data_IF_452268906116
#
_entry.id   IF_452268906116
#
_cell.length_a   1.000
_cell.length_b   1.000
_cell.length_c   1.000
_cell.angle_alpha   90.00
_cell.angle_beta   90.00
_cell.angle_gamma   90.00
#
_symmetry.space_group_name_H-M   'P 1'
#
loop_
_entity.id
_entity.type
_entity.pdbx_description
1 polymer ?
#
# COMPACT_ATOMS: atom_id res chain seq x y z
N UNK A 1 -32.55 17.54 34.14
CA UNK A 1 -32.71 15.72 33.99
C UNK A 1 -31.59 16.33 32.57
N UNK A 2 -30.31 16.25 32.97
CA UNK A 2 -29.05 16.03 31.57
C UNK A 2 -29.15 15.60 30.95
N UNK A 3 -29.64 15.10 29.65
CA UNK A 3 -29.74 13.84 28.84
C UNK A 3 -28.01 14.16 28.49
N UNK A 4 -27.88 13.25 28.89
CA UNK A 4 -26.10 12.82 28.34
C UNK A 4 -25.98 11.82 27.02
N UNK A 5 -25.87 12.56 26.23
CA UNK A 5 -25.49 12.12 25.00
C UNK A 5 -24.61 10.88 25.28
N UNK A 6 -24.29 9.26 24.09
CA UNK A 6 -23.75 8.24 24.15
C UNK A 6 -22.33 9.45 23.64
N UNK A 7 -21.10 8.82 24.29
CA UNK A 7 -20.00 9.02 23.95
C UNK A 7 -19.92 8.90 22.31
N UNK A 8 -19.38 10.09 21.56
CA UNK A 8 -19.04 10.09 20.17
C UNK A 8 -18.57 8.73 19.78
N UNK A 9 -19.35 8.11 19.02
CA UNK A 9 -18.81 6.46 18.73
C UNK A 9 -17.87 7.38 17.25
N UNK A 10 -16.47 6.35 17.03
CA UNK A 10 -15.77 6.96 15.81
C UNK A 10 -16.07 7.11 15.04
N UNK A 11 -16.05 8.33 13.81
CA UNK A 11 -16.60 8.26 12.88
C UNK A 11 -15.51 7.23 11.61
N UNK A 12 -14.43 6.84 11.95
CA UNK A 12 -14.10 6.37 11.44
C UNK A 12 -14.50 4.59 11.38
N UNK A 13 -14.56 4.31 12.78
CA UNK A 13 -15.18 2.79 12.81
C UNK A 13 -16.51 2.69 12.40
N UNK A 14 -17.68 3.78 12.11
CA UNK A 14 -19.20 3.61 11.54
C UNK A 14 -18.61 4.03 10.22
N UNK A 15 -17.68 4.54 9.26
CA UNK A 15 -17.42 4.01 7.58
C UNK A 15 -17.05 3.13 7.27
N UNK A 16 -15.96 2.31 8.11
CA UNK A 16 -15.50 0.96 8.36
C UNK A 16 -17.09 -0.08 7.86
N UNK A 17 -17.84 0.24 8.72
CA UNK A 17 -18.80 -0.94 9.20
C UNK A 17 -19.94 -0.52 7.67
N UNK A 18 -20.50 0.58 7.38
CA UNK A 18 -20.81 1.10 6.52
C UNK A 18 -20.66 0.26 5.19
N UNK A 19 -19.29 1.04 4.97
CA UNK A 19 -18.48 0.18 3.57
C UNK A 19 -18.84 -1.39 3.65
N UNK A 20 -18.38 -1.94 4.79
CA UNK A 20 -18.34 -3.26 5.39
C UNK A 20 -19.67 -3.96 4.47
N UNK A 21 -20.69 -3.86 5.43
CA UNK A 21 -21.73 -3.89 4.86
C UNK A 21 -22.32 -3.63 3.63
N UNK A 22 -22.17 -2.50 3.13
CA UNK A 22 -22.56 -2.21 1.71
C UNK A 22 -21.97 -3.16 0.73
N UNK A 23 -20.27 -3.36 0.80
CA UNK A 23 -19.41 -4.41 0.32
C UNK A 23 -19.88 -5.69 -0.27
N UNK A 24 -20.65 -6.13 1.03
CA UNK A 24 -20.87 -7.57 1.12
C UNK A 24 -22.32 -7.56 0.61
N UNK A 25 -22.90 -6.82 0.56
CA UNK A 25 -24.77 -6.92 -0.36
C UNK A 25 -23.98 -6.62 -1.97
N UNK A 26 -23.34 -6.12 -2.18
CA UNK A 26 -22.49 -5.79 -3.54
C UNK A 26 -22.20 -7.13 -4.11
N UNK A 27 -20.97 -8.01 -3.55
CA UNK A 27 -20.56 -9.22 -3.40
C UNK A 27 -21.26 -10.15 -3.73
N UNK A 28 -22.53 -10.08 -3.23
CA UNK A 28 -23.13 -11.38 -2.80
C UNK A 28 -24.09 -11.51 -4.12
N UNK A 29 -24.63 -10.87 -4.75
CA UNK A 29 -25.18 -10.73 -5.75
C UNK A 29 -24.21 -10.44 -7.30
N UNK A 30 -23.00 -10.91 -6.63
CA UNK A 30 -22.18 -11.09 -7.96
C UNK A 30 -21.07 -9.75 -9.00
N UNK A 31 -21.77 -8.64 -8.30
CA UNK A 31 -21.22 -7.19 -8.30
C UNK A 31 -19.58 -7.17 -7.89
N UNK A 32 -19.08 -6.88 -9.16
CA UNK A 32 -17.59 -6.52 -8.35
C UNK A 32 -17.57 -5.25 -8.12
N UNK A 33 -17.35 -5.48 -6.31
CA UNK A 33 -16.91 -4.03 -5.80
C UNK A 33 -15.12 -3.84 -6.02
N UNK A 34 -14.46 -4.42 -6.50
CA UNK A 34 -12.96 -4.57 -5.94
C UNK A 34 -12.21 -3.56 -7.25
N UNK A 35 -12.69 -3.20 -8.32
CA UNK A 35 -12.61 -2.02 -8.89
C UNK A 35 -11.92 -0.98 -8.59
N UNK A 36 -10.75 -0.82 -9.14
CA UNK A 36 -9.71 1.11 -8.82
C UNK A 36 -10.38 1.72 -8.63
N UNK A 37 -11.56 1.91 -9.27
CA UNK A 37 -12.53 3.03 -9.68
C UNK A 37 -13.65 3.15 -8.94
N UNK A 38 -14.48 1.56 -9.25
CA UNK A 38 -15.18 2.00 -8.04
C UNK A 38 -15.13 1.95 -7.13
N UNK A 39 -14.21 1.55 -6.05
CA UNK A 39 -13.62 2.20 -4.43
C UNK A 39 -13.54 3.75 -4.51
N UNK A 40 -12.67 4.41 -5.60
CA UNK A 40 -12.60 6.16 -5.29
C UNK A 40 -14.41 6.31 -5.77
N UNK A 41 -14.83 5.99 -6.26
CA UNK A 41 -16.44 6.74 -5.67
C UNK A 41 -17.13 6.15 -4.75
N UNK A 42 -16.90 5.23 -4.71
CA UNK A 42 -17.46 4.88 -3.14
C UNK A 42 -17.04 5.33 -2.52
N UNK A 43 -15.45 5.99 -2.28
CA UNK A 43 -15.28 6.66 -1.13
C UNK A 43 -16.08 8.07 -1.35
N UNK A 44 -15.53 8.54 -2.75
CA UNK A 44 -16.36 9.95 -2.63
C UNK A 44 -17.60 10.40 -2.34
N UNK A 45 -18.60 9.30 -2.57
CA UNK A 45 -20.49 8.75 -2.23
C UNK A 45 -20.28 8.91 -0.76
N UNK A 46 -19.26 8.06 -0.09
CA UNK A 46 -19.66 7.86 1.26
C UNK A 46 -18.97 9.19 2.31
N UNK A 47 -18.01 9.94 1.34
CA UNK A 47 -17.52 11.19 2.38
C UNK A 47 -18.81 12.17 1.88
N UNK A 48 -19.89 12.19 0.96
CA UNK A 48 -20.63 13.01 1.49
C UNK A 48 -21.77 12.78 2.31
N UNK A 49 -21.97 11.60 2.79
CA UNK A 49 -23.04 10.70 3.56
C UNK A 49 -22.28 11.34 5.03
N UNK A 50 -20.76 11.85 4.88
CA UNK A 50 -20.70 12.05 6.55
C UNK A 50 -20.90 12.83 7.19
N UNK A 51 -21.63 14.25 6.20
CA UNK A 51 -22.72 15.56 7.07
C UNK A 51 -23.75 15.60 7.82
N UNK A 52 -24.14 13.87 7.70
CA UNK A 52 -25.13 13.40 8.44
C UNK A 52 -24.12 12.69 9.70
N UNK A 53 -25.34 12.79 11.07
CA UNK A 53 -25.10 12.46 12.04
C UNK A 53 -25.89 10.72 12.44
N UNK A 54 -24.45 9.97 12.77
CA UNK A 54 -25.18 7.95 12.79
C UNK A 54 -25.17 8.30 14.56
N UNK A 55 -26.12 7.58 14.89
CA UNK A 55 -25.98 7.22 16.27
C UNK A 55 -25.53 6.25 16.77
N UNK A 56 -25.41 4.82 16.02
CA UNK A 56 -24.76 3.66 16.41
C UNK A 56 -24.36 2.67 14.90
N UNK A 57 -23.84 2.16 15.64
CA UNK A 57 -23.07 0.72 14.79
C UNK A 57 -24.15 -0.05 13.56
N UNK A 58 -25.55 -0.75 14.37
CA UNK A 58 -26.31 -0.92 13.62
C UNK A 58 -26.77 -0.24 12.64
N UNK A 59 -27.32 1.11 13.20
CA UNK A 59 -27.90 1.85 12.04
C UNK A 59 -26.77 1.91 10.52
N UNK A 60 -25.69 2.05 11.12
CA UNK A 60 -24.74 2.27 9.86
C UNK A 60 -24.36 0.84 9.41
N UNK A 61 -24.80 -0.33 9.79
CA UNK A 61 -24.96 -1.65 8.94
C UNK A 61 -25.94 -1.62 7.91
N UNK A 62 -27.26 -1.19 9.09
CA UNK A 62 -28.70 -1.03 7.90
C UNK A 62 -28.65 -0.39 6.73
N UNK A 63 -27.79 1.09 7.36
CA UNK A 63 -28.16 2.19 5.84
C UNK A 63 -26.82 1.65 4.67
N UNK A 64 -25.38 0.79 5.19
CA UNK A 64 -25.08 -0.16 4.38
C UNK A 64 -25.41 -1.03 3.52
N UNK A 65 -26.59 -1.81 4.29
CA UNK A 65 -26.96 -3.29 3.60
C UNK A 65 -28.34 -2.43 2.66
N UNK A 66 -29.09 -1.30 2.92
CA UNK A 66 -29.65 -0.66 2.29
C UNK A 66 -29.23 0.56 0.54
N UNK A 67 -27.93 0.74 0.93
CA UNK A 67 -27.13 0.87 -0.20
C UNK A 67 -26.78 0.33 -0.78
N UNK A 68 -26.17 -0.58 -0.58
CA UNK A 68 -25.76 -1.91 -1.25
C UNK A 68 -27.07 -2.64 -1.90
N UNK A 69 -27.98 -2.78 -1.60
CA UNK A 69 -28.76 -3.25 -2.35
C UNK A 69 -29.53 -2.28 -3.39
N UNK A 70 -29.19 -1.17 -3.26
CA UNK A 70 -29.69 -0.08 -4.11
C UNK A 70 -28.85 0.01 -5.53
N UNK A 71 -27.24 -0.21 -4.86
CA UNK A 71 -25.92 -0.36 -6.16
C UNK A 71 -26.71 -1.43 -6.78
N UNK A 72 -27.37 -2.94 -6.49
CA UNK A 72 -27.36 -3.86 -7.23
C UNK A 72 -28.64 -3.50 -7.77
N UNK A 73 -29.53 -3.10 -7.82
CA UNK A 73 -30.69 -3.20 -8.59
C UNK A 73 -30.20 -1.77 -9.64
N UNK A 74 -29.52 -0.66 -9.29
CA UNK A 74 -29.23 0.53 -10.55
C UNK A 74 -28.10 -0.59 -11.49
N UNK A 75 -27.62 -1.37 -10.50
CA UNK A 75 -26.50 -2.33 -11.22
C UNK A 75 -26.96 -3.21 -12.68
N UNK A 76 -28.19 -4.00 -11.91
CA UNK A 76 -28.67 -5.09 -12.97
C UNK A 76 -30.11 -4.49 -13.63
N UNK A 77 -30.48 -3.37 -13.27
CA UNK A 77 -31.02 -2.02 -14.30
C UNK A 77 -30.30 -1.81 -15.73
N UNK A 78 -28.78 -1.60 -15.42
CA UNK A 78 -27.88 -0.91 -16.51
C UNK A 78 -26.95 -2.15 -17.22
N UNK A 79 -27.01 -3.69 -16.40
CA UNK A 79 -26.55 -4.82 -16.98
C UNK A 79 -24.38 -4.58 -16.52
N UNK A 80 -24.60 -3.67 -15.91
CA UNK A 80 -23.55 -3.28 -15.45
C UNK A 80 -22.58 -4.68 -14.50
N UNK A 81 -21.90 -5.44 -14.33
CA UNK A 81 -21.30 -6.30 -13.33
C UNK A 81 -20.04 -5.36 -12.42
N UNK A 82 -19.66 -4.39 -12.73
CA UNK A 82 -18.40 -3.96 -12.25
C UNK A 82 -19.43 -2.69 -11.64
N UNK A 83 -18.51 -2.29 -10.31
CA UNK A 83 -18.70 -0.73 -9.27
C UNK A 83 -18.85 0.33 -9.65
N UNK A 84 -17.94 0.79 -11.26
CA UNK A 84 -16.93 1.55 -11.60
C UNK A 84 -17.50 1.98 -13.07
N UNK A 85 -18.48 1.34 -13.29
CA UNK A 85 -19.57 2.15 -14.40
C UNK A 85 -20.76 2.57 -14.18
N UNK A 86 -20.31 3.71 -13.57
CA UNK A 86 -21.45 4.99 -13.65
C UNK A 86 -22.49 4.64 -12.21
N UNK A 87 -22.58 3.44 -12.15
CA UNK A 87 -23.63 3.13 -10.90
C UNK A 87 -24.22 3.85 -9.45
N UNK A 88 -22.61 4.66 -9.19
CA UNK A 88 -22.49 5.08 -7.68
C UNK A 88 -22.46 6.69 -8.18
N UNK A 89 -22.72 7.34 -9.86
CA UNK A 89 -22.52 8.21 -9.57
C UNK A 89 -23.93 8.54 -10.11
N UNK A 90 -25.43 7.35 -10.64
CA UNK A 90 -26.41 7.65 -10.42
C UNK A 90 -27.03 7.72 -9.12
N UNK A 91 -26.65 6.73 -8.15
CA UNK A 91 -26.82 6.62 -6.71
C UNK A 91 -26.79 7.88 -5.99
N UNK A 92 -25.64 8.79 -6.44
CA UNK A 92 -25.45 10.83 -6.23
C UNK A 92 -26.42 11.21 -6.36
N UNK A 93 -26.80 10.98 -8.16
CA UNK A 93 -27.58 11.84 -8.63
C UNK A 93 -29.36 11.92 -8.49
N UNK A 94 -29.70 10.51 -7.95
CA UNK A 94 -30.61 10.01 -7.04
C UNK A 94 -30.95 11.02 -5.78
N UNK A 95 -32.18 11.53 -5.53
CA UNK A 95 -31.94 11.81 -3.96
C UNK A 95 -32.39 11.18 -2.75
N UNK A 96 -31.58 9.80 -3.22
CA UNK A 96 -31.77 8.50 -2.34
C UNK A 96 -30.85 8.66 -0.87
N UNK A 97 -30.19 9.85 -0.76
CA UNK A 97 -30.22 10.44 0.63
C UNK A 97 -30.74 11.42 0.86
N UNK A 98 -31.84 10.80 1.62
CA UNK A 98 -33.11 11.62 2.03
C UNK A 98 -32.96 11.40 3.80
N UNK A 99 -33.57 12.40 4.24
CA UNK A 99 -33.60 12.17 5.87
C UNK A 99 -34.08 11.02 6.47
N UNK A 100 -35.56 10.75 5.55
CA UNK A 100 -36.01 9.58 5.70
C UNK A 100 -35.30 7.98 5.93
N UNK A 101 -33.66 7.99 5.10
CA UNK A 101 -33.04 6.63 5.02
C UNK A 101 -32.34 6.47 6.79
N UNK A 102 -32.31 8.08 7.62
CA UNK A 102 -31.68 7.70 8.76
C UNK A 102 -32.89 7.68 9.89
N UNK A 103 -34.00 8.08 9.57
CA UNK A 103 -34.63 7.51 10.78
C UNK A 103 -35.60 6.38 11.11
N UNK A 104 -35.37 5.41 10.99
CA UNK A 104 -35.67 3.81 11.09
C UNK A 104 -37.50 3.85 11.55
N UNK A 105 -37.99 3.08 11.24
CA UNK A 105 -37.32 1.45 10.81
C UNK A 105 -38.04 1.56 9.27
N UNK A 106 -37.16 1.50 7.91
CA UNK A 106 -37.74 0.80 7.24
C UNK A 106 -38.05 -1.10 6.91
N UNK A 107 -39.37 -1.32 7.13
CA UNK A 107 -39.67 -2.37 7.03
C UNK A 107 -39.27 -2.96 5.70
N UNK A 108 -38.59 -4.55 5.50
CA UNK A 108 -37.92 -5.09 4.49
C UNK A 108 -39.36 -5.40 3.56
N UNK A 109 -40.52 -5.10 3.75
CA UNK A 109 -41.60 -5.23 2.46
C UNK A 109 -41.86 -4.39 1.73
N UNK A 110 -40.93 -3.50 1.99
CA UNK A 110 -41.71 -2.00 1.14
C UNK A 110 -40.17 -2.06 -0.62
N UNK A 111 -39.59 -3.44 -0.53
CA UNK A 111 -39.07 -3.41 -2.10
C UNK A 111 -40.48 -3.23 -3.09
N UNK A 112 -40.55 -2.63 -3.74
CA UNK A 112 -41.03 -3.41 -4.97
C UNK A 112 -41.07 -4.86 -5.66
N UNK A 113 -42.06 -5.33 -5.77
CA UNK A 113 -41.36 -6.37 -6.32
C UNK A 113 -40.97 -6.70 -7.70
N UNK A 114 -40.23 -7.01 -8.01
CA UNK A 114 -38.97 -7.44 -9.24
C UNK A 114 -39.92 -8.19 -10.26
N UNK A 115 -40.52 -7.44 -11.41
CA UNK A 115 -41.16 -8.25 -12.50
C UNK A 115 -39.98 -8.92 -13.17
N UNK A 116 -39.59 -10.41 -13.72
CA UNK A 116 -39.11 -10.88 -14.08
C UNK A 116 -39.01 -10.26 -15.41
N UNK A 117 -37.69 -10.39 -15.88
CA UNK A 117 -37.77 -9.74 -17.53
C UNK A 117 -38.56 -10.60 -18.59
N UNK A 118 -39.25 -10.00 -18.76
CA UNK A 118 -40.64 -9.98 -19.99
C UNK A 118 -39.53 -10.78 -20.88
N UNK A 119 -39.65 -11.92 -21.46
CA UNK A 119 -39.11 -12.55 -22.81
C UNK A 119 -39.63 -11.58 -23.66
N UNK A 120 -38.45 -10.75 -24.65
CA UNK A 120 -38.41 -10.24 -26.11
C UNK A 120 -37.05 -9.79 -25.81
N UNK A 121 -35.81 -9.81 -26.68
CA UNK A 121 -34.42 -9.79 -27.43
C UNK A 121 -33.93 -10.90 -27.45
N UNK A 122 -34.79 -11.56 -28.96
CA UNK A 122 -33.61 -12.87 -29.61
C UNK A 122 -32.68 -12.24 -29.58
N UNK A 123 -31.10 -12.55 -29.60
CA UNK A 123 -30.02 -12.75 -30.00
C UNK A 123 -29.97 -14.16 -30.09
N UNK A 124 -29.49 -14.02 -31.96
CA UNK A 124 -29.41 -15.20 -32.26
C UNK A 124 -28.13 -16.11 -32.39
N UNK A 125 -27.76 -17.03 -31.84
CA UNK A 125 -26.54 -18.16 -31.36
C UNK A 125 -26.58 -18.71 -32.76
N UNK A 126 -25.83 -18.42 -33.64
CA UNK A 126 -25.59 -19.51 -34.70
C UNK A 126 -24.62 -20.25 -34.09
N UNK A 127 -24.82 -21.67 -34.19
CA UNK A 127 -24.53 -22.97 -33.84
C UNK A 127 -23.13 -23.40 -35.06
N UNK A 128 -22.63 -23.76 -34.74
CA UNK A 128 -21.73 -24.61 -36.15
C UNK A 128 -20.93 -25.55 -35.19
N UNK A 129 -21.90 -26.67 -35.19
CA UNK A 129 -21.38 -28.41 -35.25
C UNK A 129 -20.17 -28.56 -35.54
N UNK A 130 -19.16 -29.32 -34.84
CA UNK A 130 -18.04 -30.12 -35.19
C UNK A 130 -18.40 -31.37 -36.44
N UNK A 131 -17.60 -31.39 -36.90
CA UNK A 131 -16.85 -32.41 -37.94
C UNK A 131 -16.06 -33.71 -38.23
N UNK A 132 -15.98 -34.41 -38.20
CA UNK A 132 -14.87 -35.47 -37.51
C UNK A 132 -13.69 -35.79 -38.29
N UNK A 133 -12.69 -36.83 -38.12
CA UNK A 133 -11.25 -36.95 -38.64
C UNK A 133 -11.11 -37.45 -39.77
N UNK A 134 -9.90 -38.01 -39.84
CA UNK A 134 -9.25 -38.90 -41.02
C UNK A 134 -8.02 -38.89 -40.94
N UNK A 135 -7.19 -40.18 -40.79
CA UNK A 135 -5.95 -40.16 -41.11
C UNK A 135 -5.33 -39.82 -41.83
N UNK A 136 -4.13 -40.00 -41.90
CA UNK A 136 -3.32 -40.42 -43.14
C UNK A 136 -1.56 -40.89 -42.29
N UNK A 137 -1.04 -41.74 -41.96
CA UNK A 137 0.23 -42.58 -41.85
C UNK A 137 1.50 -41.58 -43.06
N UNK A 138 2.71 -41.41 -42.51
CA UNK A 138 3.81 -41.94 -43.22
C UNK A 138 4.99 -42.16 -42.36
N UNK A 139 5.83 -42.87 -41.77
CA UNK A 139 7.28 -43.37 -41.11
C UNK A 139 8.45 -42.73 -41.77
N UNK A 140 9.47 -42.95 -41.40
CA UNK A 140 10.90 -43.00 -41.66
C UNK A 140 11.55 -42.45 -40.53
N UNK A 141 11.74 -43.32 -39.22
CA UNK A 141 13.50 -43.62 -38.57
C UNK A 141 14.17 -43.09 -38.84
N UNK A 142 15.23 -42.78 -37.85
CA UNK A 142 16.69 -43.05 -37.40
C UNK A 142 17.48 -41.94 -37.96
N UNK A 143 18.19 -41.31 -37.40
CA UNK A 143 19.59 -42.10 -36.32
C UNK A 143 19.74 -40.70 -35.32
N UNK A 144 20.55 -41.10 -33.99
CA UNK A 144 21.73 -41.35 -33.74
C UNK A 144 22.82 -39.76 -33.47
N UNK A 145 23.22 -38.96 -32.74
CA UNK A 145 23.75 -39.53 -31.84
C UNK A 145 24.70 -38.37 -30.63
N UNK A 146 24.97 -38.75 -30.04
CA UNK A 146 25.33 -37.45 -28.49
C UNK A 146 26.95 -36.41 -29.03
N UNK A 147 26.64 -35.54 -28.45
CA UNK A 147 28.14 -35.50 -28.17
C UNK A 147 27.99 -34.06 -26.72
N UNK A 148 29.15 -34.30 -25.89
CA UNK A 148 28.91 -33.65 -24.65
C UNK A 148 30.22 -32.39 -25.13
N UNK A 149 31.02 -31.09 -25.36
CA UNK A 149 31.89 -30.32 -25.24
C UNK A 149 32.06 -29.36 -23.94
N UNK A 150 32.60 -29.38 -22.84
CA UNK A 150 33.03 -28.06 -22.27
C UNK A 150 34.84 -28.31 -22.91
N UNK A 151 34.85 -26.77 -23.46
CA UNK A 151 36.29 -26.45 -22.94
C UNK A 151 36.15 -25.01 -22.16
N UNK A 152 37.28 -24.61 -21.39
CA UNK A 152 37.59 -23.88 -20.70
C UNK A 152 39.33 -23.36 -21.35
N UNK A 153 39.65 -21.83 -20.35
CA UNK A 153 40.63 -21.32 -20.43
C UNK A 153 41.06 -20.34 -22.22
N UNK A 154 41.82 -19.63 -21.99
CA UNK A 154 42.59 -18.79 -21.49
C UNK A 154 42.74 -17.48 -21.32
N UNK A 155 42.91 -16.85 -20.57
CA UNK A 155 43.43 -15.63 -20.35
C UNK A 155 44.23 -14.73 -21.40
N UNK A 156 44.15 -13.43 -21.90
CA UNK A 156 45.13 -12.66 -22.25
C UNK A 156 44.36 -10.85 -22.41
N UNK A 157 44.52 -9.67 -21.34
CA UNK A 157 44.89 -8.43 -21.55
C UNK A 157 44.39 -7.28 -22.35
N UNK A 158 43.59 -6.60 -22.07
CA UNK A 158 43.41 -4.71 -22.51
C UNK A 158 43.03 -4.42 -24.06
N UNK A 159 41.78 -3.96 -23.36
CA UNK A 159 41.53 -2.60 -24.87
C UNK A 159 40.53 -1.74 -23.50
N UNK A 160 41.17 -0.80 -23.49
CA UNK A 160 40.70 0.45 -22.68
C UNK A 160 39.46 0.82 -23.20
N UNK A 161 38.24 0.70 -22.31
CA UNK A 161 36.64 1.68 -22.63
C UNK A 161 36.64 2.34 -21.25
N UNK A 162 36.33 3.77 -21.60
CA UNK A 162 36.33 4.64 -20.49
C UNK A 162 35.76 4.02 -19.13
N UNK A 163 36.23 4.73 -18.29
CA UNK A 163 35.80 5.09 -16.77
C UNK A 163 34.80 6.08 -17.19
N UNK A 164 33.54 5.71 -17.42
CA UNK A 164 32.31 6.10 -16.86
C UNK A 164 32.06 6.24 -15.30
N UNK A 165 32.50 6.95 -14.88
CA UNK A 165 32.27 7.65 -13.83
C UNK A 165 30.70 7.33 -14.05
N UNK A 166 29.75 6.00 -13.28
CA UNK A 166 28.55 6.03 -13.08
C UNK A 166 27.97 7.08 -11.85
N UNK A 167 27.57 8.56 -12.12
CA UNK A 167 26.86 9.17 -11.10
C UNK A 167 25.72 8.29 -10.41
N UNK A 168 25.77 8.38 -9.32
CA UNK A 168 24.81 7.49 -8.61
C UNK A 168 23.14 8.21 -8.83
N UNK A 169 22.74 7.27 -9.51
CA UNK A 169 21.52 7.44 -10.06
C UNK A 169 20.99 7.66 -9.26
N UNK A 170 19.93 9.17 -9.01
CA UNK A 170 19.25 9.78 -8.02
C UNK A 170 18.20 9.00 -7.08
N UNK A 171 18.16 9.40 -6.17
CA UNK A 171 17.24 7.93 -5.32
C UNK A 171 15.98 8.50 -5.89
N UNK A 172 15.24 9.50 -6.60
CA UNK A 172 13.95 9.28 -7.30
C UNK A 172 14.14 8.79 -8.41
N UNK A 173 15.22 8.94 -9.16
CA UNK A 173 14.84 8.07 -10.76
C UNK A 173 15.27 6.63 -10.27
N UNK A 174 16.54 5.39 -9.35
CA UNK A 174 16.73 4.64 -9.17
C UNK A 174 15.00 4.10 -8.52
N UNK A 175 13.83 5.13 -7.68
CA UNK A 175 12.69 4.43 -7.27
C UNK A 175 11.70 4.24 -8.45
N UNK A 176 12.02 5.54 -9.57
CA UNK A 176 11.06 5.17 -10.61
C UNK A 176 11.34 3.61 -11.54
N UNK A 177 12.58 3.42 -11.44
CA UNK A 177 12.76 2.06 -12.17
C UNK A 177 12.33 0.89 -11.29
N UNK A 178 12.95 1.08 -9.73
CA UNK A 178 11.82 -0.16 -9.09
C UNK A 178 10.59 -0.45 -9.02
N UNK A 179 9.95 0.65 -9.06
CA UNK A 179 8.52 0.66 -9.80
C UNK A 179 7.96 -0.27 -10.47
N UNK A 180 8.98 0.14 -11.96
CA UNK A 180 8.66 -0.35 -13.22
C UNK A 180 9.01 -1.75 -12.93
N UNK A 181 10.18 -2.26 -12.19
CA UNK A 181 10.49 -3.53 -12.12
C UNK A 181 9.74 -4.39 -11.16
N UNK A 182 8.88 -3.66 -10.07
CA UNK A 182 7.98 -4.17 -9.01
C UNK A 182 6.59 -4.75 -9.93
N UNK A 183 6.51 -3.71 -10.84
CA UNK A 183 4.89 -3.85 -11.97
C UNK A 183 5.07 -5.05 -12.73
N UNK A 184 6.52 -4.92 -13.29
CA UNK A 184 6.87 -6.26 -14.38
C UNK A 184 6.82 -7.97 -13.40
N UNK A 185 7.55 -7.33 -12.00
CA UNK A 185 7.37 -8.38 -11.20
C UNK A 185 6.07 -9.27 -10.43
N UNK A 186 5.16 -8.51 -11.10
CA UNK A 186 3.94 -8.24 -9.79
C UNK A 186 4.37 -8.43 -8.32
N UNK A 187 4.96 -8.03 -8.09
CA UNK A 187 5.57 -7.59 -6.96
C UNK A 187 4.96 -6.72 -6.19
N UNK A 188 3.79 -6.65 -5.39
CA UNK A 188 2.58 -6.07 -4.49
C UNK A 188 3.48 -5.31 -3.77
N UNK A 189 4.18 -5.90 -2.79
CA UNK A 189 4.69 -5.31 -1.60
C UNK A 189 5.79 -4.44 -2.01
N UNK A 190 6.43 -4.41 -2.45
CA UNK A 190 7.60 -3.67 -3.35
C UNK A 190 7.15 -2.56 -3.99
N UNK A 191 5.96 -2.66 -4.76
CA UNK A 191 5.36 -2.17 -5.63
C UNK A 191 4.77 -0.66 -4.56
N UNK A 192 4.45 -0.95 -3.16
CA UNK A 192 3.28 -0.36 -2.62
C UNK A 192 4.03 0.60 -1.22
N UNK A 193 5.39 -0.37 -1.33
CA UNK A 193 6.49 0.47 -0.53
C UNK A 193 7.46 1.05 -0.99
N UNK A 194 7.75 0.82 -2.45
CA UNK A 194 8.74 1.55 -3.46
C UNK A 194 7.60 3.31 -3.69
N UNK A 195 6.47 3.03 -3.95
CA UNK A 195 5.43 4.01 -4.15
C UNK A 195 5.00 5.02 -2.95
N UNK A 196 5.30 4.35 -1.53
CA UNK A 196 5.67 5.15 -0.66
C UNK A 196 6.45 6.31 -0.41
N UNK A 197 7.53 5.12 -0.62
CA UNK A 197 9.26 6.68 -0.43
C UNK A 197 8.84 7.24 -1.28
N UNK A 198 8.43 7.29 -2.98
CA UNK A 198 8.19 8.11 -3.70
C UNK A 198 7.71 9.59 -3.21
N UNK A 199 5.99 8.78 -2.83
CA UNK A 199 5.33 10.05 -2.11
C UNK A 199 5.82 10.92 -0.99
N UNK A 200 6.10 9.99 0.08
CA UNK A 200 7.30 10.87 1.02
C UNK A 200 8.86 11.49 1.09
N UNK A 201 9.03 11.56 -0.39
CA UNK A 201 9.90 12.55 -0.85
C UNK A 201 9.19 13.58 -1.43
N UNK A 202 8.40 13.22 -2.23
CA UNK A 202 7.28 14.21 -3.15
C UNK A 202 6.95 15.90 -1.94
N UNK A 203 6.47 14.66 -1.04
CA UNK A 203 5.58 15.59 0.29
C UNK A 203 7.01 16.29 0.72
N UNK A 204 8.11 15.65 1.35
CA UNK A 204 9.26 16.56 2.13
C UNK A 204 9.55 17.64 0.99
N UNK A 205 10.10 17.51 -0.28
CA UNK A 205 9.93 18.60 -1.29
C UNK A 205 9.00 19.61 -1.44
N UNK A 206 7.47 19.43 -1.61
CA UNK A 206 6.48 20.19 -1.17
C UNK A 206 6.96 21.41 -0.12
N UNK A 207 7.18 20.54 1.03
CA UNK A 207 7.14 21.15 2.56
C UNK A 207 8.33 22.15 2.25
N UNK A 208 9.48 21.46 1.70
CA UNK A 208 10.67 22.41 1.83
C UNK A 208 10.82 23.58 0.40
N UNK A 209 9.81 23.32 -0.36
CA UNK A 209 9.46 24.62 -1.52
C UNK A 209 9.30 26.20 -1.03
N UNK A 210 8.84 26.37 0.18
CA UNK A 210 8.93 27.78 0.94
C UNK A 210 10.41 28.28 0.71
N UNK A 211 11.19 27.16 1.56
CA UNK A 211 12.28 27.78 1.96
C UNK A 211 13.63 27.86 0.78
N UNK A 212 12.79 27.83 -0.49
CA UNK A 212 13.53 27.85 -1.73
C UNK A 212 14.66 26.79 -2.75
N UNK A 213 14.24 25.50 -1.28
CA UNK A 213 14.77 23.86 -2.22
C UNK A 213 13.53 23.44 -2.75
N UNK A 214 13.82 23.09 -4.18
CA UNK A 214 12.87 22.11 -5.19
C UNK A 214 13.03 21.21 -5.06
N UNK A 215 14.16 20.31 -4.25
CA UNK A 215 14.71 18.93 -4.20
C UNK A 215 15.54 18.68 -3.34
N UNK A 216 15.43 17.34 -2.41
CA UNK A 216 15.99 16.94 -1.50
C UNK A 216 17.29 16.83 -1.65
N UNK A 217 18.36 17.93 -1.04
CA UNK A 217 19.52 16.58 -0.73
C UNK A 217 19.82 15.50 -0.29
N UNK A 218 21.34 14.70 -1.01
CA UNK A 218 20.94 13.39 -0.65
C UNK A 218 21.25 12.75 0.40
N UNK A 219 21.60 13.82 2.04
CA UNK A 219 21.13 13.63 3.27
C UNK A 219 20.34 13.86 3.75
N UNK A 220 19.05 14.69 3.65
CA UNK A 220 18.00 14.58 3.53
C UNK A 220 17.05 13.69 2.88
N UNK A 221 17.40 13.11 2.06
CA UNK A 221 17.00 11.57 1.63
C UNK A 221 17.13 10.54 2.33
N UNK A 222 18.31 10.48 2.53
CA UNK A 222 18.98 9.68 3.83
C UNK A 222 17.99 9.43 5.18
N UNK A 223 17.78 10.64 5.55
CA UNK A 223 17.23 10.97 6.83
C UNK A 223 15.42 10.84 6.25
N UNK A 224 14.68 11.07 5.38
CA UNK A 224 14.02 10.88 5.22
C UNK A 224 13.58 8.95 5.29
N UNK A 225 14.42 8.24 4.41
CA UNK A 225 14.74 6.72 4.56
C UNK A 225 14.58 6.05 5.59
N UNK A 226 15.76 6.86 6.58
CA UNK A 226 15.69 6.57 8.11
C UNK A 226 14.83 6.44 8.91
N UNK A 227 13.68 7.98 8.62
CA UNK A 227 12.22 7.98 9.44
C UNK A 227 11.61 7.05 9.11
N UNK A 228 11.18 6.47 7.63
CA UNK A 228 10.55 5.48 7.51
C UNK A 228 10.60 4.32 7.95
N UNK A 229 12.13 3.61 8.24
CA UNK A 229 12.47 2.66 8.29
C UNK A 229 11.76 2.03 9.87
N UNK A 230 12.61 3.48 10.39
CA UNK A 230 12.07 4.03 11.99
C UNK A 230 9.78 3.68 12.25
N UNK A 231 9.59 3.98 11.08
CA UNK A 231 8.29 4.40 11.70
C UNK A 231 7.48 2.59 11.47
N UNK A 232 8.19 1.67 10.57
CA UNK A 232 8.17 0.47 10.12
C UNK A 232 8.87 -0.45 11.23
N UNK A 233 9.47 -0.50 12.04
CA UNK A 233 10.17 -0.83 13.25
C UNK A 233 9.16 -0.42 14.62
N UNK A 234 8.49 0.80 14.59
CA UNK A 234 7.46 1.37 15.70
C UNK A 234 6.42 0.37 15.60
N UNK A 235 6.16 0.06 14.36
CA UNK A 235 4.95 -0.25 13.84
C UNK A 235 4.68 -2.10 14.27
N UNK A 236 6.03 -2.31 13.48
CA UNK A 236 5.95 -4.07 14.00
C UNK A 236 6.01 -4.34 15.43
N UNK A 237 6.69 -3.34 16.13
CA UNK A 237 6.74 -3.57 17.62
C UNK A 237 5.10 -3.78 18.36
N UNK A 238 4.43 -2.55 17.73
CA UNK A 238 2.65 -2.30 17.87
C UNK A 238 2.52 -3.48 17.58
N UNK A 239 2.60 -4.01 16.61
CA UNK A 239 1.88 -4.86 16.33
C UNK A 239 1.78 -6.12 16.60
N UNK A 240 3.18 -6.67 17.05
CA UNK A 240 3.59 -7.85 18.09
C UNK A 240 2.80 -7.32 19.36
N UNK A 241 3.02 -6.50 20.31
CA UNK A 241 2.33 -5.86 21.18
C UNK A 241 0.60 -6.05 20.71
N UNK A 242 0.34 -6.06 20.23
CA UNK A 242 -1.17 -6.36 19.71
C UNK A 242 -1.71 -7.76 19.69
N UNK A 243 -0.31 -8.46 19.29
CA UNK A 243 -1.54 -10.08 18.84
C UNK A 243 -1.74 -10.05 17.23
N UNK A 244 -1.09 -9.27 16.66
CA UNK A 244 -1.55 -8.80 15.12
C UNK A 244 -0.05 -9.00 13.89
N UNK A 245 0.27 -9.99 14.21
CA UNK A 245 1.56 -10.91 13.28
C UNK A 245 1.49 -10.64 12.12
N UNK A 246 -0.16 -11.03 11.62
CA UNK A 246 -0.40 -10.32 10.04
C UNK A 246 -0.30 -9.06 10.04
N UNK A 247 -0.23 -8.42 10.55
CA UNK A 247 0.06 -6.47 10.40
C UNK A 247 2.06 -6.57 11.03
N UNK A 248 2.45 -7.04 11.51
CA UNK A 248 3.54 -7.43 12.03
C UNK A 248 4.71 -8.00 10.80
N UNK A 249 4.32 -8.46 10.40
CA UNK A 249 5.07 -9.47 9.11
C UNK A 249 5.12 -8.87 7.90
N UNK A 250 3.74 -7.92 7.59
CA UNK A 250 3.43 -6.97 6.65
C UNK A 250 4.80 -6.08 6.79
N UNK A 251 5.00 -5.27 7.93
CA UNK A 251 5.87 -4.57 7.95
C UNK A 251 7.14 -4.62 8.38
N UNK A 252 7.30 -5.74 8.46
CA UNK A 252 8.92 -6.47 8.59
C UNK A 252 9.40 -6.49 7.04
N UNK A 253 8.27 -6.89 6.13
CA UNK A 253 8.55 -6.99 4.40
C UNK A 253 8.91 -5.51 4.18
N UNK A 254 7.77 -4.85 4.33
CA UNK A 254 7.84 -3.22 3.94
C UNK A 254 9.58 -2.75 4.53
N UNK A 255 10.09 -2.91 5.32
CA UNK A 255 11.47 -2.47 6.51
C UNK A 255 12.20 -2.74 5.37
N UNK A 256 12.36 -4.07 5.04
CA UNK A 256 13.42 -5.03 4.52
C UNK A 256 13.77 -4.32 3.13
N UNK A 257 12.71 -3.75 2.32
CA UNK A 257 12.79 -3.46 1.35
C UNK A 257 13.16 -1.76 1.44
N UNK A 258 12.98 -1.29 2.39
CA UNK A 258 13.33 -0.02 2.64
C UNK A 258 15.23 0.04 3.16
N UNK A 259 15.16 -0.72 3.92
CA UNK A 259 16.19 -1.26 4.15
C UNK A 259 17.62 -1.32 3.14
N UNK A 260 17.20 -1.24 1.65
CA UNK A 260 18.26 -1.75 0.40
C UNK A 260 18.16 0.01 -0.07
N UNK A 261 17.47 0.71 0.60
CA UNK A 261 18.08 2.08 0.08
C UNK A 261 18.45 3.11 0.97
N UNK A 262 19.11 2.30 2.17
CA UNK A 262 19.68 2.91 3.20
C UNK A 262 20.99 2.57 3.29
N UNK A 263 22.12 3.00 3.40
CA UNK A 263 23.42 2.69 3.93
C UNK A 263 23.72 1.50 4.87
N UNK A 264 24.31 0.72 4.39
CA UNK A 264 24.80 -0.78 5.77
C UNK A 264 24.14 -0.06 7.06
N UNK A 265 22.87 -0.98 7.63
CA UNK A 265 22.38 -0.81 9.08
C UNK A 265 24.21 -0.97 9.99
N UNK A 266 24.42 -0.97 10.74
CA UNK A 266 25.67 -1.23 11.48
C UNK A 266 24.76 -1.89 13.17
N UNK A 267 25.43 -3.14 13.19
CA UNK A 267 25.13 -3.84 14.35
C UNK A 267 25.37 -2.91 15.91
N UNK A 268 24.73 -3.45 16.89
CA UNK A 268 24.63 -2.86 18.03
C UNK A 268 26.34 -2.86 18.51
N UNK A 269 27.01 -3.81 18.49
CA UNK A 269 28.32 -3.29 18.96
C UNK A 269 29.09 -2.59 17.92
N UNK A 270 28.91 -2.98 16.61
CA UNK A 270 29.89 -1.72 16.27
C UNK A 270 29.31 -0.43 16.50
N UNK A 271 27.92 -0.59 16.55
CA UNK A 271 27.64 1.38 17.21
C UNK A 271 28.47 1.31 18.38
N UNK A 272 28.29 0.82 19.41
CA UNK A 272 28.95 1.00 20.57
C UNK A 272 30.16 1.09 20.22
N UNK A 273 31.10 0.64 19.81
CA UNK A 273 32.39 0.93 19.78
C UNK A 273 32.50 2.30 18.38
N UNK A 274 31.70 2.69 17.49
CA UNK A 274 31.79 3.81 17.12
C UNK A 274 31.15 4.96 18.07
N UNK A 275 30.58 4.67 18.88
CA UNK A 275 29.99 5.53 20.11
C UNK A 275 31.35 5.86 21.16
N UNK A 276 31.80 5.21 21.80
CA UNK A 276 32.91 4.91 22.28
C UNK A 276 34.01 5.77 21.73
N UNK A 277 34.27 6.02 20.28
CA UNK A 277 35.75 6.26 19.77
C UNK A 277 34.93 7.93 19.77
N UNK A 278 33.91 8.18 19.37
CA UNK A 278 33.34 9.85 19.39
C UNK A 278 33.31 10.30 20.63
N UNK A 279 32.98 9.10 21.65
CA UNK A 279 33.23 9.94 23.46
C UNK A 279 34.71 10.66 24.06
N UNK A 280 35.61 9.82 23.19
CA UNK A 280 36.91 9.76 23.54
C UNK A 280 37.56 11.42 22.45
N UNK A 281 37.10 10.98 21.41
CA UNK A 281 37.35 12.18 20.31
C UNK A 281 37.16 13.47 20.81
N UNK A 282 35.90 13.85 21.56
CA UNK A 282 35.21 14.43 21.95
C UNK A 282 35.24 15.47 23.37
N UNK A 283 36.33 14.23 24.24
CA UNK A 283 36.62 13.90 25.38
C UNK A 283 35.56 14.30 26.37
N UNK A 284 34.57 13.47 26.30
CA UNK A 284 33.62 13.69 26.80
C UNK A 284 33.45 12.39 28.02
N UNK A 285 32.96 13.19 29.18
CA UNK A 285 33.01 12.28 30.52
C UNK A 285 31.87 12.06 31.32
N UNK A 286 30.36 12.87 31.20
CA UNK A 286 29.46 13.09 32.05
C UNK A 286 28.16 13.06 30.92
N UNK A 287 27.07 12.91 31.54
CA UNK A 287 25.94 13.75 31.00
C UNK A 287 25.98 14.98 30.26
N UNK A 288 26.33 15.81 31.19
CA UNK A 288 26.48 17.15 30.32
C UNK A 288 27.27 17.48 29.00
N UNK A 289 27.76 16.63 28.46
CA UNK A 289 28.67 16.31 26.89
C UNK A 289 27.72 15.66 26.23
N UNK A 290 26.46 14.88 26.58
CA UNK A 290 25.32 13.96 25.96
C UNK A 290 25.88 14.96 24.17
N UNK A 291 24.93 16.13 24.65
CA UNK A 291 24.61 17.38 23.24
C UNK A 291 25.60 16.89 22.69
N UNK A 292 27.32 16.98 22.90
CA UNK A 292 28.03 17.21 21.84
C UNK A 292 28.10 15.90 21.24
N UNK A 293 28.57 14.60 21.88
CA UNK A 293 28.48 13.38 21.87
C UNK A 293 27.65 13.22 20.40
N UNK A 294 26.08 13.59 20.66
CA UNK A 294 25.13 13.38 19.83
C UNK A 294 25.76 14.51 18.33
N UNK A 295 25.19 15.23 18.20
CA UNK A 295 25.88 16.32 17.28
C UNK A 295 27.21 15.52 16.46
N UNK A 296 28.14 14.75 17.27
CA UNK A 296 29.30 14.39 16.00
C UNK A 296 28.21 13.04 15.66
N UNK A 297 27.77 12.17 16.32
CA UNK A 297 27.26 11.07 15.97
C UNK A 297 26.16 10.99 15.17
N UNK A 298 25.01 11.75 15.21
CA UNK A 298 24.17 11.82 14.32
C UNK A 298 24.65 12.14 13.42
N UNK A 299 25.97 12.82 12.89
CA UNK A 299 26.39 13.31 11.43
C UNK A 299 26.87 12.01 11.24
N UNK A 300 27.76 11.43 12.15
CA UNK A 300 28.71 10.28 11.41
C UNK A 300 27.68 8.86 11.09
N UNK A 301 26.78 8.82 11.88
CA UNK A 301 26.10 7.50 11.49
C UNK A 301 24.23 7.79 11.09
N UNK A 302 24.45 8.76 10.19
CA UNK A 302 23.62 9.42 9.51
C UNK A 302 23.08 8.44 8.42
N UNK A 303 21.91 7.73 8.92
CA UNK A 303 21.34 6.34 8.20
C UNK A 303 22.01 5.16 8.46
N UNK A 304 22.63 4.62 9.08
CA UNK A 304 23.45 3.62 9.31
C UNK A 304 22.97 3.26 10.90
N UNK A 305 22.05 4.09 11.78
CA UNK A 305 21.75 4.00 13.23
C UNK A 305 20.50 4.67 13.56
N UNK A 306 19.62 3.97 14.19
CA UNK A 306 18.61 4.71 14.71
C UNK A 306 19.11 5.36 15.61
N UNK A 307 18.06 6.68 15.73
CA UNK A 307 18.67 7.98 16.68
C UNK A 307 17.69 7.89 18.01
N UNK A 308 16.81 6.61 18.05
CA UNK A 308 16.97 6.42 20.01
C UNK A 308 17.87 5.52 19.95
N UNK A 309 18.43 4.51 19.01
CA UNK A 309 19.35 3.83 19.52
C UNK A 309 20.40 4.40 20.16
N UNK A 310 21.45 5.32 19.05
CA UNK A 310 22.05 5.94 19.67
C UNK A 310 22.14 6.98 20.72
N UNK A 311 20.82 7.20 21.08
CA UNK A 311 20.97 8.02 21.90
C UNK A 311 20.72 6.83 23.38
N UNK A 312 20.22 6.04 23.24
CA UNK A 312 19.96 5.11 24.36
C UNK A 312 21.84 4.35 24.70
N UNK A 313 22.53 4.47 23.38
CA UNK A 313 23.49 3.89 23.82
C UNK A 313 24.44 4.82 24.45
N UNK A 314 24.83 6.16 23.80
CA UNK A 314 25.41 7.34 24.51
C UNK A 314 25.03 7.42 25.81
N UNK A 315 23.63 7.35 25.93
CA UNK A 315 23.18 7.68 27.71
C UNK A 315 24.35 6.47 28.78
N UNK A 316 23.61 5.52 28.32
CA UNK A 316 24.61 4.18 28.97
C UNK A 316 25.80 4.39 28.97
N UNK A 317 26.32 4.85 28.14
CA UNK A 317 28.13 5.25 28.30
C UNK A 317 28.15 5.94 28.89
N UNK A 318 27.84 7.04 29.32
CA UNK A 318 28.02 8.72 30.18
C UNK A 318 26.80 8.83 31.16
N UNK A 319 26.66 7.92 31.92
CA UNK A 319 26.22 7.27 32.86
C UNK A 319 26.39 6.80 33.52
#
# INVERSE_FOLDING_TARGET
MTQLYPSSLNQSKFLKVLKKSLKKVVSLNGINSATKNGNKELEVFLAKIRENTFTSTAQAEKIGNSIGSRIVELSQQKGKKNLDQGVIRLLSEEKFISPQLFESPIDASAVPPIKPPTAAETFEVQQQEPSPAAESEASVTHEDTSVIEQEAATADTSAAVGSESQTPVGLKERLGEDIKTAMKAKDKIRLETVRSIKKALLEKEVALRPSGQETLTPEQEIELLAQQAKQRRDSIEQFKKGGREDLAEKEALELAIIETYLPAQLSEEKLKEIIDQIITEVGATSAKDMGRVMGVAVKQLKGQADGKQIQAIVKEKLT
#
